data_IF_774012686026
#
_entry.id   IF_774012686026
#
_cell.length_a   1.000
_cell.length_b   1.000
_cell.length_c   1.000
_cell.angle_alpha   90.00
_cell.angle_beta   90.00
_cell.angle_gamma   90.00
#
_symmetry.space_group_name_H-M   'P 1'
#
loop_
_entity.id
_entity.type
_entity.pdbx_description
1 polymer ?
#
# COMPACT_ATOMS: atom_id res chain seq x y z
N UNK A 1 -27.27 -8.97 61.12
CA UNK A 1 -26.32 -8.21 60.77
C UNK A 1 -25.10 -9.92 59.94
N UNK A 2 -25.13 -10.73 60.15
CA UNK A 2 -24.69 -12.02 59.89
C UNK A 2 -24.92 -12.20 58.14
N UNK A 3 -26.40 -11.56 57.73
CA UNK A 3 -26.98 -11.92 56.04
C UNK A 3 -26.86 -11.01 55.13
N UNK A 4 -26.26 -9.48 55.57
CA UNK A 4 -26.01 -8.88 54.55
C UNK A 4 -24.23 -8.74 54.08
N UNK A 5 -23.78 -9.24 55.33
CA UNK A 5 -22.25 -9.73 54.47
C UNK A 5 -22.10 -10.25 53.71
N UNK A 6 -22.99 -11.68 53.56
CA UNK A 6 -22.75 -12.77 52.72
C UNK A 6 -23.08 -12.14 51.10
N UNK A 7 -24.03 -11.43 51.75
CA UNK A 7 -25.05 -10.38 49.90
C UNK A 7 -23.90 -9.93 49.58
N UNK A 8 -22.86 -9.00 50.05
CA UNK A 8 -21.97 -8.30 49.50
C UNK A 8 -20.75 -8.92 49.20
N UNK A 9 -20.26 -10.02 49.61
CA UNK A 9 -19.09 -10.87 49.15
C UNK A 9 -19.35 -11.88 47.67
N UNK A 10 -20.96 -11.96 47.44
CA UNK A 10 -21.09 -12.79 46.14
C UNK A 10 -21.00 -11.75 45.65
N UNK A 11 -21.40 -10.33 45.42
CA UNK A 11 -22.00 -9.25 44.31
C UNK A 11 -19.78 -9.06 44.08
N UNK A 12 -19.50 -8.75 44.76
CA UNK A 12 -17.65 -8.67 44.90
C UNK A 12 -17.33 -9.72 44.00
N UNK A 13 -17.89 -10.89 44.02
CA UNK A 13 -17.09 -11.94 43.58
C UNK A 13 -18.10 -11.71 42.03
N UNK A 14 -19.30 -11.31 41.97
CA UNK A 14 -19.64 -11.94 40.75
C UNK A 14 -19.11 -10.34 39.71
N UNK A 15 -18.85 -9.23 40.28
CA UNK A 15 -18.19 -8.33 39.35
C UNK A 15 -16.69 -8.38 39.07
N UNK A 16 -16.06 -9.26 39.70
CA UNK A 16 -14.99 -9.53 39.15
C UNK A 16 -14.46 -10.68 38.33
N UNK A 17 -15.86 -11.28 37.69
CA UNK A 17 -15.72 -12.53 36.40
C UNK A 17 -16.40 -11.69 35.22
N UNK A 18 -16.85 -10.25 34.95
CA UNK A 18 -17.21 -9.68 33.96
C UNK A 18 -16.03 -8.94 33.38
N UNK A 19 -14.43 -8.87 33.80
CA UNK A 19 -13.40 -7.88 33.06
C UNK A 19 -12.48 -9.45 32.52
N UNK A 20 -12.94 -9.75 32.03
CA UNK A 20 -12.55 -10.67 31.16
C UNK A 20 -12.53 -10.36 30.03
N UNK A 21 -12.11 -9.31 29.57
CA UNK A 21 -11.97 -8.76 28.08
C UNK A 21 -10.95 -9.96 27.46
N UNK A 22 -11.46 -10.78 26.70
CA UNK A 22 -10.43 -11.14 25.47
C UNK A 22 -9.33 -10.00 25.02
N UNK A 23 -8.46 -9.97 25.73
CA UNK A 23 -7.32 -9.58 24.80
C UNK A 23 -7.23 -9.99 23.52
N UNK A 24 -7.85 -9.99 22.57
CA UNK A 24 -7.33 -10.75 20.90
C UNK A 24 -6.35 -10.49 20.89
N UNK A 25 -4.89 -10.95 20.98
CA UNK A 25 -3.67 -10.56 20.59
C UNK A 25 -3.49 -10.28 19.35
N UNK A 26 -3.13 -9.05 19.40
CA UNK A 26 -2.14 -8.11 18.09
C UNK A 26 -1.81 -9.25 17.44
N UNK A 27 -1.80 -9.46 15.92
CA UNK A 27 -0.87 -9.61 14.88
C UNK A 27 0.50 -9.31 14.96
N UNK A 28 1.24 -9.52 15.24
CA UNK A 28 3.00 -9.61 15.06
C UNK A 28 3.50 -10.13 14.26
N UNK A 29 5.01 -9.48 13.85
CA UNK A 29 5.66 -9.50 13.05
C UNK A 29 6.34 -10.88 12.96
N UNK A 30 6.17 -11.75 14.83
CA UNK A 30 6.49 -12.84 14.60
C UNK A 30 5.69 -14.25 13.39
N UNK A 31 4.20 -13.67 14.25
CA UNK A 31 3.52 -14.39 13.37
C UNK A 31 3.76 -14.96 12.06
N UNK A 32 3.63 -13.52 11.21
CA UNK A 32 4.22 -13.68 9.72
C UNK A 32 5.51 -14.49 8.97
N UNK A 33 6.29 -14.03 10.48
CA UNK A 33 7.30 -15.14 10.18
C UNK A 33 7.38 -16.68 10.47
N UNK A 34 6.52 -16.82 11.28
CA UNK A 34 6.35 -18.94 11.20
C UNK A 34 5.85 -18.69 10.00
N UNK A 35 4.12 -18.25 9.34
CA UNK A 35 3.72 -18.70 8.41
C UNK A 35 4.64 -18.59 7.51
N UNK A 36 5.50 -17.90 7.32
CA UNK A 36 6.42 -17.87 5.78
C UNK A 36 7.65 -18.98 6.24
N UNK A 37 7.82 -19.47 7.40
CA UNK A 37 8.78 -20.47 7.17
C UNK A 37 8.35 -21.93 6.72
N UNK A 38 6.87 -22.26 7.38
CA UNK A 38 6.08 -23.08 7.12
C UNK A 38 5.63 -23.42 5.47
N UNK A 39 5.90 -22.09 4.66
CA UNK A 39 5.54 -21.71 3.32
C UNK A 39 7.06 -22.49 2.32
N UNK A 40 7.89 -22.81 2.78
CA UNK A 40 9.34 -23.64 2.50
C UNK A 40 9.73 -23.09 1.14
N UNK A 41 9.85 -21.35 1.40
CA UNK A 41 10.43 -20.49 0.21
C UNK A 41 12.24 -20.53 -0.45
N UNK A 42 12.08 -20.71 -0.91
CA UNK A 42 14.02 -20.89 -1.16
C UNK A 42 14.18 -18.96 -0.77
N UNK A 43 13.55 -17.86 -0.88
CA UNK A 43 13.80 -17.02 -0.78
C UNK A 43 13.41 -16.10 1.20
N UNK A 44 13.15 -17.07 1.63
CA UNK A 44 12.58 -16.67 3.28
C UNK A 44 12.95 -15.55 3.95
N UNK A 45 14.40 -15.47 3.79
CA UNK A 45 15.12 -14.85 4.73
C UNK A 45 15.44 -13.17 4.29
N UNK A 46 15.40 -13.03 2.46
CA UNK A 46 14.96 -11.79 1.78
C UNK A 46 13.54 -11.31 2.04
N UNK A 47 12.46 -12.07 1.93
CA UNK A 47 11.05 -11.76 2.41
C UNK A 47 11.11 -11.61 3.55
N UNK A 48 11.78 -12.05 4.38
CA UNK A 48 11.40 -11.56 5.99
C UNK A 48 11.86 -10.24 6.34
N UNK A 49 13.22 -10.38 6.01
CA UNK A 49 13.87 -8.93 6.24
C UNK A 49 13.19 -7.53 5.37
N UNK A 50 12.36 -7.83 4.25
CA UNK A 50 11.86 -6.58 3.79
C UNK A 50 10.29 -6.97 4.20
N UNK A 51 9.97 -7.52 4.74
CA UNK A 51 8.90 -7.41 6.00
C UNK A 51 9.03 -6.40 6.46
N UNK A 52 10.09 -7.15 7.53
CA UNK A 52 10.48 -6.78 8.79
C UNK A 52 10.18 -5.07 8.60
N UNK A 53 11.02 -4.51 7.44
CA UNK A 53 11.61 -3.44 7.10
C UNK A 53 9.84 -2.31 6.76
N UNK A 54 8.83 -3.22 6.10
CA UNK A 54 7.65 -2.86 5.37
C UNK A 54 6.62 -2.52 7.21
N UNK A 55 6.93 -3.25 8.31
CA UNK A 55 6.06 -2.84 9.35
C UNK A 55 7.05 -1.67 10.27
N UNK A 56 8.24 -1.98 10.24
CA UNK A 56 8.93 -0.34 10.72
C UNK A 56 8.45 0.83 10.74
N UNK A 57 8.48 0.68 8.94
CA UNK A 57 7.81 2.00 8.14
C UNK A 57 6.69 2.06 8.31
N UNK A 58 5.72 1.29 8.51
CA UNK A 58 4.10 0.99 8.30
C UNK A 58 3.42 1.52 7.15
N UNK A 59 4.08 0.41 5.85
CA UNK A 59 4.21 0.21 4.81
C UNK A 59 3.56 -1.10 4.05
N UNK A 60 3.85 -2.05 5.55
CA UNK A 60 3.00 -2.96 5.28
C UNK A 60 2.74 -3.30 6.92
N UNK A 61 1.20 -3.75 6.86
CA UNK A 61 0.50 -4.29 8.13
C UNK A 61 0.83 -5.63 8.63
N UNK A 62 1.00 -6.27 9.85
CA UNK A 62 1.37 -7.13 10.20
C UNK A 62 0.27 -7.90 9.56
N UNK A 63 -1.07 -7.95 10.17
CA UNK A 63 -2.31 -8.44 9.80
C UNK A 63 -2.19 -8.78 8.09
N UNK A 64 -2.31 -7.84 7.46
CA UNK A 64 -2.45 -8.22 5.92
C UNK A 64 -1.11 -8.90 5.53
N UNK A 65 -0.11 -8.66 6.11
CA UNK A 65 0.46 -9.56 5.64
C UNK A 65 0.61 -11.25 6.34
N UNK A 66 0.24 -11.38 7.14
CA UNK A 66 -0.72 -12.64 8.02
C UNK A 66 -1.86 -13.33 6.79
N UNK A 67 -2.45 -12.44 6.63
CA UNK A 67 -3.69 -13.15 5.83
C UNK A 67 -2.99 -13.22 4.26
N UNK A 68 -2.57 -12.22 3.60
CA UNK A 68 -1.96 -12.68 2.63
C UNK A 68 -0.84 -13.92 2.42
N UNK A 69 -0.04 -14.59 3.32
CA UNK A 69 0.58 -15.52 3.59
C UNK A 69 -0.08 -16.64 3.10
N UNK A 70 -0.85 -16.37 4.18
CA UNK A 70 -2.41 -17.84 4.36
C UNK A 70 -3.16 -17.81 3.35
N UNK A 71 -3.45 -16.79 2.58
CA UNK A 71 -4.20 -17.07 1.23
C UNK A 71 -3.29 -17.41 -0.03
N UNK A 72 -1.89 -17.23 0.24
CA UNK A 72 -1.16 -17.63 -0.63
C UNK A 72 -0.62 -19.29 -0.10
N UNK A 73 -0.85 -19.39 0.83
CA UNK A 73 -0.66 -21.17 1.28
C UNK A 73 -1.54 -21.83 0.33
N UNK A 74 -2.53 -21.22 0.37
CA UNK A 74 -3.89 -22.30 0.21
C UNK A 74 -4.07 -21.95 -1.61
N UNK A 75 -3.59 -21.28 -2.07
CA UNK A 75 -4.34 -20.60 -3.44
C UNK A 75 -3.81 -22.35 -4.20
N UNK A 76 -4.38 -22.45 -5.85
CA UNK A 76 -3.84 -23.06 -6.70
C UNK A 76 -2.62 -22.43 -7.47
N UNK A 77 -1.63 -23.05 -7.76
CA UNK A 77 -0.03 -22.69 -8.16
C UNK A 77 0.96 -23.25 -8.00
N UNK A 78 2.14 -22.96 -8.50
CA UNK A 78 3.75 -23.59 -8.39
C UNK A 78 3.86 -22.87 -7.12
N UNK A 79 4.80 -23.31 -6.44
CA UNK A 79 5.44 -22.71 -5.27
C UNK A 79 6.37 -21.29 -5.21
N UNK A 80 6.99 -21.60 -7.02
CA UNK A 80 7.41 -20.63 -7.59
C UNK A 80 7.23 -19.64 -7.71
N UNK A 81 5.47 -19.57 -7.96
CA UNK A 81 5.10 -18.71 -8.10
C UNK A 81 4.42 -17.99 -7.54
N UNK A 82 4.30 -18.67 -6.21
CA UNK A 82 3.80 -17.94 -4.79
C UNK A 82 5.20 -17.17 -4.02
N UNK A 83 6.20 -17.68 -4.71
CA UNK A 83 7.53 -17.06 -3.94
C UNK A 83 7.77 -15.37 -4.84
N UNK A 84 7.37 -15.56 -6.23
CA UNK A 84 7.50 -14.70 -6.99
C UNK A 84 7.07 -13.60 -6.41
N UNK A 85 5.64 -13.74 -6.10
CA UNK A 85 4.53 -13.04 -5.60
C UNK A 85 5.15 -12.21 -4.53
N UNK A 86 5.71 -13.17 -3.50
CA UNK A 86 6.29 -11.97 -2.43
C UNK A 86 7.11 -11.23 -2.69
N UNK A 87 8.38 -12.20 -3.46
CA UNK A 87 9.10 -11.08 -3.65
C UNK A 87 9.30 -10.03 -4.46
N UNK A 88 8.26 -9.76 -5.40
CA UNK A 88 7.44 -8.64 -6.14
C UNK A 88 7.63 -7.39 -4.91
N UNK A 89 6.80 -7.91 -3.54
CA UNK A 89 6.38 -7.25 -2.59
C UNK A 89 7.27 -6.62 -1.64
N UNK A 90 8.62 -7.82 -1.76
CA UNK A 90 9.39 -7.51 -0.88
C UNK A 90 10.50 -6.42 -1.57
N UNK A 91 10.98 -6.56 -2.85
CA UNK A 91 11.76 -5.73 -3.61
C UNK A 91 11.00 -4.40 -3.68
N UNK A 92 9.41 -4.44 -3.49
CA UNK A 92 9.12 -3.03 -3.48
C UNK A 92 9.06 -2.34 -2.11
N UNK A 93 8.88 -3.13 -1.17
CA UNK A 93 9.91 -2.95 0.03
C UNK A 93 10.94 -2.25 0.47
N UNK A 94 12.29 -3.06 -0.33
CA UNK A 94 13.58 -2.61 -0.30
C UNK A 94 13.72 -1.19 -1.02
N UNK A 95 12.83 -1.37 -1.88
CA UNK A 95 12.97 -0.03 -3.11
C UNK A 95 11.61 1.14 -2.14
N UNK A 96 11.67 1.41 -0.69
CA UNK A 96 10.64 2.40 0.09
C UNK A 96 9.40 2.38 -0.74
N UNK A 97 8.86 1.67 -1.46
CA UNK A 97 7.16 1.52 -2.35
C UNK A 97 6.34 1.57 -1.18
N UNK A 98 5.24 1.80 -1.53
CA UNK A 98 3.84 1.80 -0.69
C UNK A 98 3.04 0.70 -1.14
N UNK A 99 3.24 -0.90 -0.27
CA UNK A 99 2.80 -1.88 -1.25
C UNK A 99 1.75 -2.26 -0.95
N UNK A 100 0.33 -1.46 0.37
CA UNK A 100 -0.73 -1.42 0.19
C UNK A 100 -1.77 -1.93 -1.50
N UNK A 101 -1.30 -1.26 -2.07
CA UNK A 101 -2.27 -1.42 -3.86
C UNK A 101 -1.21 -3.12 -4.09
N UNK A 102 -0.24 -3.38 -4.21
CA UNK A 102 -0.01 -4.30 -4.63
C UNK A 102 -0.85 -5.91 -3.72
N UNK A 103 -0.43 -5.60 -2.64
CA UNK A 103 -1.13 -6.86 -1.77
C UNK A 103 -2.89 -6.44 -2.30
N UNK A 104 -2.94 -5.41 -2.49
CA UNK A 104 -4.56 -5.50 -2.26
C UNK A 104 -5.31 -6.02 -3.61
N UNK A 105 -4.37 -6.12 -4.80
CA UNK A 105 -4.41 -6.58 -6.32
C UNK A 105 -4.22 -7.98 -5.73
N UNK A 106 -3.00 -8.47 -5.41
CA UNK A 106 -2.83 -9.93 -4.55
C UNK A 106 -4.43 -10.46 -4.51
N UNK A 107 -4.61 -9.67 -2.95
CA UNK A 107 -5.95 -10.32 -2.57
C UNK A 107 -7.00 -10.65 -3.67
N UNK A 108 -7.46 -9.86 -4.04
CA UNK A 108 -8.41 -9.00 -5.80
C UNK A 108 -8.38 -10.64 -6.54
N UNK A 109 -7.07 -10.97 -6.79
CA UNK A 109 -7.14 -11.91 -7.90
C UNK A 109 -7.23 -12.76 -7.06
N UNK A 110 -6.51 -13.22 -6.21
CA UNK A 110 -6.78 -14.55 -5.25
C UNK A 110 -8.17 -14.59 -5.34
N UNK A 111 -9.10 -13.71 -4.63
CA UNK A 111 -10.59 -13.77 -4.80
C UNK A 111 -11.28 -13.85 -5.68
N UNK A 112 -10.83 -13.58 -6.86
CA UNK A 112 -11.83 -13.89 -8.04
C UNK A 112 -11.08 -15.17 -9.00
N UNK A 113 -10.21 -15.62 -8.34
CA UNK A 113 -9.57 -17.31 -8.76
C UNK A 113 -8.86 -17.16 -10.20
N UNK A 114 -8.39 -15.74 -10.02
CA UNK A 114 -7.11 -15.67 -11.05
C UNK A 114 -6.23 -16.35 -10.81
N UNK A 115 -5.53 -16.82 -12.02
CA UNK A 115 -3.51 -17.72 -11.98
C UNK A 115 -3.01 -17.20 -11.18
N UNK A 116 -1.94 -17.44 -10.80
CA UNK A 116 -0.71 -16.65 -9.86
C UNK A 116 0.25 -15.65 -10.84
N UNK A 117 0.17 -16.45 -12.17
CA UNK A 117 0.96 -15.76 -13.42
C UNK A 117 0.15 -13.97 -14.06
N UNK A 118 -1.02 -14.52 -13.92
CA UNK A 118 -2.33 -13.39 -14.42
C UNK A 118 -1.91 -12.52 -12.82
N UNK A 119 -1.73 -12.84 -11.93
CA UNK A 119 -1.70 -11.48 -10.84
C UNK A 119 -0.11 -11.35 -11.17
N UNK A 120 0.95 -11.81 -11.30
CA UNK A 120 2.49 -11.51 -10.73
C UNK A 120 2.55 -10.44 -12.40
N UNK A 121 2.00 -10.91 -13.63
CA UNK A 121 2.42 -11.16 -14.89
C UNK A 121 1.69 -10.19 -15.64
N UNK A 122 0.03 -9.83 -15.08
CA UNK A 122 -1.16 -9.28 -15.82
C UNK A 122 -0.95 -10.27 -17.16
N UNK A 123 -2.40 -9.59 -17.91
CA UNK A 123 -2.95 -9.95 -19.27
C UNK A 123 -2.68 -9.18 -20.28
N UNK A 124 -1.96 -8.89 -21.39
CA UNK A 124 -1.69 -8.35 -22.63
C UNK A 124 -3.18 -8.52 -23.19
N UNK A 125 -4.32 -9.45 -22.81
CA UNK A 125 -5.57 -9.78 -23.32
C UNK A 125 -6.47 -8.39 -23.55
N UNK A 126 -7.84 -8.49 -23.72
CA UNK A 126 -9.13 -7.64 -23.91
C UNK A 126 -9.76 -8.00 -22.80
N UNK A 127 -9.84 -7.29 -21.64
CA UNK A 127 -9.60 -6.55 -21.05
C UNK A 127 -7.80 -6.09 -20.51
N UNK A 128 -7.22 -5.41 -20.57
CA UNK A 128 -5.57 -4.72 -20.14
C UNK A 128 -5.63 -5.53 -18.78
N UNK A 129 -5.23 -6.17 -18.51
CA UNK A 129 -4.75 -6.74 -16.50
C UNK A 129 -2.86 -6.40 -16.28
N UNK A 130 -2.97 -5.13 -15.68
CA UNK A 130 -1.70 -4.94 -15.23
C UNK A 130 -1.21 -5.89 -13.83
N UNK A 131 -0.11 -6.43 -13.97
CA UNK A 131 0.13 -7.68 -13.08
C UNK A 131 0.87 -6.66 -11.72
N UNK A 132 1.28 -7.36 -10.90
CA UNK A 132 2.30 -6.62 -10.03
C UNK A 132 3.47 -6.39 -10.29
N UNK A 133 4.10 -6.83 -11.38
CA UNK A 133 5.48 -6.33 -11.86
C UNK A 133 5.37 -4.71 -12.41
N UNK A 134 4.08 -4.67 -13.30
CA UNK A 134 3.95 -3.56 -13.80
C UNK A 134 3.53 -2.70 -13.17
N UNK A 135 2.75 -2.75 -11.96
CA UNK A 135 2.37 -1.76 -10.62
C UNK A 135 3.25 -1.54 -9.58
N UNK A 136 4.48 -2.57 -9.38
CA UNK A 136 5.53 -2.00 -8.72
C UNK A 136 6.45 -1.06 -9.72
N UNK A 137 6.22 -1.43 -11.02
CA UNK A 137 6.87 0.01 -11.44
C UNK A 137 6.28 1.01 -11.92
N UNK A 138 5.18 0.98 -11.15
CA UNK A 138 4.84 2.40 -11.51
C UNK A 138 4.81 3.01 -10.58
N UNK A 139 4.60 2.42 -9.27
CA UNK A 139 4.67 2.88 -7.64
C UNK A 139 6.29 3.65 -8.19
N UNK A 140 7.41 2.70 -8.47
CA UNK A 140 8.24 3.06 -8.76
C UNK A 140 8.64 5.02 -9.11
N UNK A 141 8.10 4.32 -10.53
CA UNK A 141 8.48 5.65 -11.66
C UNK A 141 7.69 6.94 -11.13
N UNK A 142 6.15 6.76 -10.47
CA UNK A 142 5.96 7.63 -9.78
C UNK A 142 6.79 8.58 -8.43
N UNK A 143 7.19 7.66 -7.89
CA UNK A 143 7.90 7.88 -6.56
C UNK A 143 9.30 8.98 -6.92
N UNK A 144 10.00 8.29 -8.14
CA UNK A 144 10.98 9.32 -8.83
C UNK A 144 10.62 10.32 -9.53
N UNK A 145 9.68 10.18 -9.46
CA UNK A 145 8.96 11.37 -10.55
C UNK A 145 8.65 12.41 -9.71
N UNK A 146 8.42 12.52 -8.16
CA UNK A 146 7.61 13.23 -7.30
C UNK A 146 8.68 13.60 -6.24
N UNK A 147 10.11 13.17 -6.31
CA UNK A 147 11.42 13.50 -6.23
C UNK A 147 12.20 14.54 -7.18
N UNK A 148 12.35 14.08 -8.31
CA UNK A 148 12.10 14.80 -9.67
C UNK A 148 11.84 16.19 -9.82
N UNK A 149 10.29 16.18 -9.15
CA UNK A 149 9.53 17.69 -9.18
C UNK A 149 9.75 18.34 -7.49
N UNK A 150 10.88 18.18 -6.58
CA UNK A 150 10.98 18.33 -5.41
C UNK A 150 10.15 18.12 -4.27
N UNK A 151 9.35 17.37 -4.43
CA UNK A 151 8.16 17.00 -3.57
C UNK A 151 8.65 15.57 -2.83
N UNK A 152 9.08 15.76 -1.40
CA UNK A 152 10.29 14.89 -0.54
C UNK A 152 9.76 14.31 0.52
N UNK A 153 10.38 13.81 0.96
CA UNK A 153 9.94 12.96 2.46
C UNK A 153 10.61 13.63 3.76
N UNK A 154 9.72 13.87 4.33
CA UNK A 154 10.45 14.71 5.69
C UNK A 154 11.15 13.02 6.79
N UNK A 155 13.02 13.62 6.57
CA UNK A 155 13.44 12.86 7.49
C UNK A 155 14.43 11.76 6.73
N UNK A 156 15.65 12.35 6.65
CA UNK A 156 16.96 11.88 6.42
C UNK A 156 17.39 11.31 4.77
N UNK A 157 16.33 10.70 4.24
CA UNK A 157 16.69 10.10 3.05
C UNK A 157 16.36 10.83 1.94
N UNK A 158 16.88 11.94 1.84
CA UNK A 158 17.06 12.90 0.18
C UNK A 158 18.04 11.69 -0.43
N UNK A 159 17.50 11.67 -1.92
CA UNK A 159 18.45 10.42 -2.75
C UNK A 159 19.65 11.74 -3.10
N UNK A 160 20.75 10.97 -2.77
CA UNK A 160 22.31 11.88 -2.65
C UNK A 160 22.04 12.81 -4.21
N UNK A 161 21.79 12.28 -5.11
CA UNK A 161 21.43 12.78 -6.63
C UNK A 161 21.02 14.12 -6.48
N UNK A 162 20.35 14.64 -5.44
CA UNK A 162 19.07 15.86 -5.26
C UNK A 162 19.88 16.63 -4.50
N UNK A 163 20.90 16.70 -3.42
CA UNK A 163 21.32 17.57 -2.69
C UNK A 163 22.26 18.76 -3.48
N UNK A 164 21.37 19.74 -3.78
CA UNK A 164 21.79 21.08 -4.29
C UNK A 164 21.13 22.15 -5.50
N UNK A 165 19.54 20.90 -5.94
CA UNK A 165 18.20 22.23 -6.82
C UNK A 165 17.70 22.80 -5.65
N UNK A 166 18.23 24.25 -5.91
CA UNK A 166 17.42 25.54 -5.86
C UNK A 166 15.50 25.89 -5.60
N UNK A 167 15.59 24.90 -6.50
CA UNK A 167 13.76 24.78 -6.19
C UNK A 167 12.80 25.12 -5.25
N UNK A 168 11.88 25.48 -4.77
CA UNK A 168 11.35 25.54 -3.57
C UNK A 168 10.98 23.92 -3.13
N UNK A 169 12.30 23.58 -2.49
CA UNK A 169 11.60 21.84 -1.99
C UNK A 169 10.57 22.02 -1.15
N UNK A 170 9.72 21.16 -1.26
CA UNK A 170 8.72 20.63 0.11
C UNK A 170 8.75 19.53 0.27
N UNK A 171 8.82 19.26 1.61
CA UNK A 171 9.23 18.48 2.42
C UNK A 171 7.72 17.81 2.82
N UNK A 172 7.25 16.68 2.83
CA UNK A 172 6.00 15.64 3.09
C UNK A 172 6.13 14.55 4.22
N UNK A 173 5.48 14.31 5.35
CA UNK A 173 5.25 13.11 6.22
C UNK A 173 5.35 11.94 5.01
N UNK A 174 5.82 11.13 5.41
CA UNK A 174 6.28 9.76 5.44
C UNK A 174 4.90 9.03 4.54
N UNK A 175 3.65 8.81 4.76
CA UNK A 175 2.32 8.60 4.99
C UNK A 175 1.34 9.56 4.02
N UNK A 176 1.95 10.81 4.43
CA UNK A 176 1.40 11.59 2.86
C UNK A 176 2.10 11.89 1.17
N UNK A 177 3.18 11.51 1.58
CA UNK A 177 3.90 10.98 0.53
C UNK A 177 3.60 9.52 -0.35
N UNK A 178 3.83 9.16 0.74
CA UNK A 178 3.06 7.64 0.10
C UNK A 178 1.88 7.30 -0.63
N UNK A 179 0.38 8.15 0.17
CA UNK A 179 -0.61 8.35 -0.15
C UNK A 179 -0.71 9.16 -1.46
N UNK A 180 0.13 10.03 -1.55
CA UNK A 180 0.00 10.15 -3.24
C UNK A 180 0.55 9.57 -4.17
N UNK A 181 2.34 9.04 -3.96
CA UNK A 181 2.85 8.16 -4.61
C UNK A 181 1.35 6.55 -5.04
N UNK A 182 0.85 6.13 -3.85
CA UNK A 182 0.00 4.79 -4.45
C UNK A 182 -1.15 6.09 -5.58
N UNK A 183 -2.13 6.62 -5.25
CA UNK A 183 -3.40 7.39 -6.01
C UNK A 183 -2.60 7.88 -7.15
N UNK A 184 -1.32 8.45 -7.42
CA UNK A 184 -1.22 8.67 -8.38
C UNK A 184 -0.89 7.21 -9.52
N UNK A 185 -0.37 6.74 -8.98
CA UNK A 185 -0.07 4.79 -9.78
C UNK A 185 -1.18 4.44 -9.81
N UNK A 186 -2.01 4.22 -9.05
CA UNK A 186 -3.63 3.61 -9.15
C UNK A 186 -4.22 4.21 -10.06
N UNK A 187 -4.43 5.41 -10.39
CA UNK A 187 -4.87 6.66 -11.24
C UNK A 187 -4.60 5.94 -12.60
N UNK A 188 -3.12 5.96 -13.06
CA UNK A 188 -2.46 5.64 -14.50
C UNK A 188 -3.08 3.76 -14.52
N UNK A 189 -2.58 3.63 -13.24
CA UNK A 189 -3.04 1.83 -13.67
C UNK A 189 -4.09 1.41 -14.82
N UNK A 190 -5.60 2.16 -13.43
CA UNK A 190 -6.77 2.13 -13.75
C UNK A 190 -7.54 2.86 -15.23
N UNK A 191 -6.86 3.93 -15.75
CA UNK A 191 -6.70 4.65 -17.02
C UNK A 191 -6.53 3.45 -18.01
N UNK A 192 -5.14 2.55 -18.18
CA UNK A 192 -4.83 1.61 -18.78
C UNK A 192 -5.52 0.33 -18.60
N UNK A 193 -5.59 -0.61 -17.98
CA UNK A 193 -6.64 -1.03 -17.69
C UNK A 193 -7.87 -0.95 -18.73
N UNK A 194 -8.54 0.75 -18.36
CA UNK A 194 -9.60 1.07 -19.13
C UNK A 194 -9.35 1.54 -20.39
N UNK A 195 -8.35 0.54 -21.23
CA UNK A 195 -8.00 0.67 -22.60
C UNK A 195 -7.41 2.23 -22.93
N UNK A 196 -7.11 2.97 -21.73
CA UNK A 196 -6.53 4.29 -22.38
C UNK A 196 -5.21 4.05 -22.69
N UNK A 197 -4.53 4.64 -23.69
CA UNK A 197 -3.53 4.95 -24.34
C UNK A 197 -2.27 5.85 -23.77
N UNK A 198 -1.52 4.64 -23.27
CA UNK A 198 -0.28 5.31 -22.49
C UNK A 198 0.85 6.32 -23.40
N UNK A 199 0.47 7.17 -24.27
CA UNK A 199 0.87 8.24 -25.06
C UNK A 199 0.06 9.21 -25.08
N UNK A 200 -0.82 9.28 -24.35
CA UNK A 200 -1.70 10.22 -24.18
C UNK A 200 -1.47 11.17 -22.70
N UNK A 201 -0.15 11.92 -22.86
CA UNK A 201 0.15 12.82 -21.41
C UNK A 201 -1.01 13.22 -20.95
N UNK A 202 -1.98 14.08 -22.05
CA UNK A 202 -2.91 15.04 -21.51
C UNK A 202 -4.26 14.04 -20.88
N UNK A 203 -4.28 13.02 -20.86
CA UNK A 203 -5.61 12.11 -20.32
C UNK A 203 -5.17 11.36 -19.19
N UNK A 204 -3.94 11.05 -19.32
CA UNK A 204 -3.23 10.22 -18.03
C UNK A 204 -3.27 11.40 -17.10
N UNK A 205 -2.86 13.07 -17.30
CA UNK A 205 -2.82 13.65 -16.49
C UNK A 205 -4.94 14.21 -16.12
N UNK A 206 -5.03 13.79 -16.69
CA UNK A 206 -6.59 14.14 -16.56
C UNK A 206 -7.43 12.99 -15.36
N UNK A 207 -6.70 11.94 -15.76
CA UNK A 207 -7.11 10.60 -14.75
C UNK A 207 -6.26 11.08 -13.25
N UNK A 208 -5.37 11.13 -13.12
CA UNK A 208 -4.53 11.44 -12.19
C UNK A 208 -4.76 12.75 -11.78
N UNK A 209 -5.41 13.43 -12.04
CA UNK A 209 -5.65 15.06 -11.57
C UNK A 209 -7.40 15.19 -10.85
N UNK A 210 -8.20 14.27 -11.34
CA UNK A 210 -9.26 13.86 -10.92
C UNK A 210 -9.27 12.61 -9.64
N UNK A 211 -8.30 12.10 -9.27
CA UNK A 211 -8.52 11.03 -8.68
C UNK A 211 -7.73 11.97 -7.46
N UNK A 212 -6.78 12.78 -7.53
CA UNK A 212 -6.43 13.37 -6.17
C UNK A 212 -7.23 14.48 -5.91
N UNK A 213 -7.90 15.41 -6.94
CA UNK A 213 -8.99 16.12 -6.18
C UNK A 213 -10.33 15.37 -5.60
N UNK A 214 -10.59 14.19 -6.28
CA UNK A 214 -11.73 13.86 -5.15
C UNK A 214 -11.43 13.06 -3.71
N UNK A 215 -9.96 12.69 -3.64
CA UNK A 215 -9.04 12.33 -2.21
C UNK A 215 -8.99 13.55 -1.57
N UNK A 216 -8.89 14.86 -1.61
CA UNK A 216 -8.78 15.75 -0.95
C UNK A 216 -10.46 16.20 -0.88
N UNK A 217 -10.94 15.98 -1.44
CA UNK A 217 -13.01 16.63 -1.25
C UNK A 217 -13.13 15.97 -0.08
N UNK A 218 -13.16 14.88 0.38
CA UNK A 218 -13.40 13.69 1.13
C UNK A 218 -12.82 14.58 2.64
N UNK A 219 -12.10 15.72 2.48
CA UNK A 219 -11.61 16.41 3.64
C UNK A 219 -13.15 16.81 4.02
N UNK A 220 -13.72 17.82 3.05
CA UNK A 220 -14.33 18.78 3.28
C UNK A 220 -16.16 18.26 3.47
N UNK A 221 -15.95 16.83 3.72
CA UNK A 221 -17.23 16.65 3.89
C UNK A 221 -17.17 15.90 5.87
N UNK A 222 -16.64 15.40 6.39
CA UNK A 222 -16.48 15.28 7.82
C UNK A 222 -17.20 16.10 9.04
N UNK A 223 -18.19 16.72 9.48
CA UNK A 223 -18.38 16.69 10.14
C UNK A 223 -17.87 16.67 11.64
N UNK A 224 -16.87 17.68 12.05
CA UNK A 224 -16.05 17.40 13.71
C UNK A 224 -17.48 16.53 14.48
N UNK A 225 -16.90 15.13 14.53
CA UNK A 225 -17.55 14.49 15.31
C UNK A 225 -17.73 12.54 15.32
N UNK A 226 -17.55 12.64 14.17
CA UNK A 226 -18.17 11.38 13.69
C UNK A 226 -16.71 10.99 12.66
N UNK A 227 -15.43 10.00 12.83
CA UNK A 227 -14.72 9.67 12.04
C UNK A 227 -14.00 8.24 12.49
N UNK A 228 -14.77 7.00 11.80
CA UNK A 228 -14.59 6.13 11.18
C UNK A 228 -13.37 5.93 10.30
N UNK A 229 -12.45 6.88 10.18
CA UNK A 229 -11.76 6.53 8.78
C UNK A 229 -11.51 4.52 8.75
N UNK A 230 -11.71 3.73 7.96
CA UNK A 230 -11.01 3.12 7.87
C UNK A 230 -9.69 2.50 8.15
N UNK A 231 -8.88 1.68 9.02
CA UNK A 231 -7.80 2.11 9.45
C UNK A 231 -6.63 1.60 8.14
N UNK A 232 -6.30 2.80 7.91
CA UNK A 232 -5.16 2.59 6.40
C UNK A 232 -5.19 3.77 5.46
N UNK A 233 -6.65 4.46 5.07
CA UNK A 233 -6.73 5.48 4.22
C UNK A 233 -6.32 6.68 5.06
N UNK A 234 -5.24 6.99 3.85
CA UNK A 234 -4.79 8.63 4.57
C UNK A 234 -5.68 9.82 3.53
N UNK A 235 -5.86 10.59 4.23
CA UNK A 235 -6.54 12.11 3.00
C UNK A 235 -5.32 12.41 2.52
N UNK A 236 -5.35 13.22 1.69
CA UNK A 236 -4.45 13.55 1.20
C UNK A 236 -5.14 15.56 0.85
N UNK A 237 -4.34 15.98 1.97
CA UNK A 237 -4.90 17.58 2.39
C UNK A 237 -4.53 18.26 0.81
N UNK A 238 -5.57 18.92 0.64
CA UNK A 238 -5.59 19.96 -0.79
C UNK A 238 -4.34 20.54 -0.97
N UNK A 239 -3.92 21.69 -0.03
CA UNK A 239 -2.17 22.33 -0.09
C UNK A 239 -1.19 20.99 -1.04
N UNK A 240 -1.47 19.64 -0.39
CA UNK A 240 -0.46 18.96 -1.73
C UNK A 240 -1.04 18.35 -3.13
N UNK A 241 -2.05 18.40 -3.01
CA UNK A 241 -2.60 17.98 -4.78
C UNK A 241 -2.15 19.30 -5.01
N UNK A 242 -2.89 20.48 -4.77
CA UNK A 242 -2.11 21.42 -5.78
C UNK A 242 -0.48 22.09 -5.81
N UNK A 243 0.34 20.94 -4.77
CA UNK A 243 1.96 20.94 -4.52
C UNK A 243 2.19 20.33 -6.31
N UNK A 244 1.15 19.09 -6.14
CA UNK A 244 1.67 18.23 -7.61
C UNK A 244 0.94 18.41 -8.30
N UNK A 245 -0.58 18.88 -9.07
CA UNK A 245 -0.49 19.55 -9.70
C UNK A 245 -0.23 21.07 -10.45
N UNK A 246 0.65 21.60 -9.69
CA UNK A 246 1.59 22.63 -10.06
C UNK A 246 2.99 22.33 -10.86
N UNK A 247 3.46 20.94 -10.50
CA UNK A 247 4.76 20.51 -10.84
C UNK A 247 4.79 19.29 -11.86
N UNK A 248 3.66 18.61 -11.66
CA UNK A 248 3.66 17.67 -12.72
C UNK A 248 2.73 18.51 -13.95
N UNK A 249 3.30 17.43 -15.25
CA UNK A 249 3.04 18.56 -16.10
C UNK A 249 2.44 16.84 -16.95
N UNK A 250 1.22 17.36 -18.14
CA UNK A 250 1.26 16.35 -18.91
C UNK A 250 2.31 15.30 -19.50
N UNK A 251 3.51 16.20 -19.96
CA UNK A 251 4.89 15.51 -20.52
C UNK A 251 5.53 14.92 -19.59
N UNK A 252 5.18 14.60 -18.40
CA UNK A 252 5.45 13.82 -17.30
C UNK A 252 5.00 12.78 -17.16
N UNK A 253 3.79 12.29 -17.40
CA UNK A 253 3.54 11.33 -17.20
C UNK A 253 3.43 10.07 -18.34
N UNK A 254 3.39 10.32 -19.28
CA UNK A 254 4.01 9.47 -20.61
C UNK A 254 5.16 8.57 -20.53
N UNK A 255 6.55 9.09 -20.22
CA UNK A 255 7.77 8.44 -19.82
C UNK A 255 7.56 8.20 -19.12
N UNK A 256 6.64 8.24 -17.64
CA UNK A 256 6.87 7.43 -16.43
C UNK A 256 6.04 6.37 -16.67
N UNK A 257 4.65 6.47 -17.36
CA UNK A 257 4.33 4.92 -17.36
C UNK A 257 4.67 3.81 -18.94
N UNK A 258 5.80 4.69 -19.49
CA UNK A 258 5.74 3.40 -20.60
C UNK A 258 7.36 2.94 -19.45
N UNK A 259 7.96 3.95 -19.38
CA UNK A 259 9.17 3.21 -18.33
C UNK A 259 8.69 1.85 -17.65
N UNK A 260 7.54 2.19 -16.66
CA UNK A 260 6.89 1.22 -15.87
C UNK A 260 6.01 -0.03 -16.90
N UNK A 261 5.46 0.29 -18.06
CA UNK A 261 5.39 -1.00 -18.55
C UNK A 261 6.62 -1.37 -19.05
N UNK A 262 7.45 -0.94 -19.41
CA UNK A 262 8.53 -1.51 -20.07
C UNK A 262 9.91 -2.55 -19.23
N UNK A 263 9.27 -2.80 -17.87
CA UNK A 263 9.71 -3.09 -17.06
C UNK A 263 9.46 -5.00 -16.68
N UNK A 264 8.76 -4.93 -17.91
CA UNK A 264 8.46 -6.72 -17.86
C UNK A 264 9.31 -7.73 -18.25
#
# INVERSE_FOLDING_TARGET
MKYLMKVSLLILAMGLMLSGGIALAAVSAADVNQALQAFHLTSTEKIRVAFETGFSQGRLQPEGALHLVKRLSTAEGSPSDKEAILLTIAHALEDDLPVSTLVNKVEEGLARGASLLIILNGSGGQPLILGLVQREGLLGEVRDRLYRKNIFITGNNLPSALEGTQAASTFLPLRRFDALVTNIADALGDYLEGDGNPYDGVLLYQAMSTRLRNQSSAESVIPAGETIIPAGETIIPAEDVDLVLNRIEPGDLTPTVLKALNQS
#
